data_IF_555806522261
#
_entry.id   IF_555806522261
#
_cell.length_a   1.000
_cell.length_b   1.000
_cell.length_c   1.000
_cell.angle_alpha   90.00
_cell.angle_beta   90.00
_cell.angle_gamma   90.00
#
_symmetry.space_group_name_H-M   'P 1'
#
loop_
_entity.id
_entity.type
_entity.pdbx_description
1 polymer ?
#
# COMPACT_ATOMS: atom_id res chain seq x y z
N UNK A 1 -15.19 16.62 4.13
CA UNK A 1 -13.63 15.93 2.86
C UNK A 1 -13.15 17.10 2.69
N UNK A 2 -12.07 16.65 2.97
CA UNK A 2 -10.76 17.56 2.24
C UNK A 2 -10.73 17.03 0.79
N UNK A 3 -10.90 17.78 -0.09
CA UNK A 3 -10.55 17.81 -1.54
C UNK A 3 -9.00 16.41 -2.07
N UNK A 4 -9.25 16.28 -3.08
CA UNK A 4 -8.15 15.51 -3.60
C UNK A 4 -7.41 16.65 -4.05
N UNK A 5 -5.73 16.22 -3.74
CA UNK A 5 -5.32 16.88 -4.93
C UNK A 5 -5.41 17.25 -6.53
N UNK A 6 -5.08 18.61 -6.86
CA UNK A 6 -5.20 18.63 -8.44
C UNK A 6 -5.31 17.44 -8.98
N UNK A 7 -5.87 16.86 -10.26
CA UNK A 7 -5.26 15.77 -11.23
C UNK A 7 -6.01 14.51 -10.84
N UNK A 8 -6.01 14.92 -9.06
CA UNK A 8 -5.56 13.09 -8.48
C UNK A 8 -7.50 12.67 -8.63
N UNK A 9 -7.91 11.94 -9.18
CA UNK A 9 -9.45 11.38 -9.16
C UNK A 9 -9.06 9.53 -8.85
N UNK A 10 -10.19 9.29 -8.40
CA UNK A 10 -10.60 7.21 -8.10
C UNK A 10 -10.98 7.44 -9.73
N UNK A 11 -11.06 6.59 -10.62
CA UNK A 11 -11.38 6.48 -11.56
C UNK A 11 -12.76 5.44 -11.55
N UNK A 12 -12.25 4.18 -10.96
CA UNK A 12 -13.24 2.88 -10.29
C UNK A 12 -12.84 2.28 -9.49
N UNK A 13 -13.68 1.98 -8.73
CA UNK A 13 -13.62 0.75 -7.40
C UNK A 13 -14.09 -0.61 -8.17
N UNK A 14 -13.29 -1.98 -7.90
CA UNK A 14 -13.83 -3.16 -8.47
C UNK A 14 -13.43 -4.18 -6.91
N UNK A 15 -14.74 -4.25 -6.60
CA UNK A 15 -15.04 -5.42 -5.41
C UNK A 15 -14.13 -7.25 -6.12
N UNK A 16 -13.65 -7.35 -5.69
CA UNK A 16 -12.95 -8.75 -5.34
C UNK A 16 -13.73 -9.58 -4.76
N UNK A 17 -13.75 -9.46 -3.51
CA UNK A 17 -14.32 -10.04 -2.07
C UNK A 17 -15.19 -8.52 -1.27
N UNK A 18 -15.58 -9.21 -0.78
CA UNK A 18 -16.38 -8.31 0.50
C UNK A 18 -15.17 -7.21 1.42
N UNK A 19 -13.66 -8.08 1.42
CA UNK A 19 -13.02 -7.36 1.98
C UNK A 19 -11.52 -6.75 1.04
N UNK A 20 -11.77 -7.51 0.11
CA UNK A 20 -10.63 -6.89 -0.80
C UNK A 20 -11.05 -6.00 -1.91
N UNK A 21 -10.58 -5.03 -2.06
CA UNK A 21 -11.36 -4.15 -3.27
C UNK A 21 -9.71 -3.68 -4.23
N UNK A 22 -9.79 -3.47 -5.12
CA UNK A 22 -9.26 -2.42 -6.12
C UNK A 22 -9.59 -1.33 -6.78
N UNK A 23 -8.31 -0.57 -6.52
CA UNK A 23 -9.05 0.82 -6.16
C UNK A 23 -8.06 1.47 -7.58
N UNK A 24 -8.23 2.30 -8.69
CA UNK A 24 -7.88 2.54 -9.78
C UNK A 24 -7.70 4.23 -9.47
N UNK A 25 -6.97 4.80 -9.73
CA UNK A 25 -6.64 6.00 -9.83
C UNK A 25 -6.10 6.92 -10.60
N UNK A 26 -6.71 8.04 -11.33
CA UNK A 26 -5.79 8.73 -11.84
C UNK A 26 -5.13 9.84 -11.75
N UNK A 27 -3.52 9.38 -11.59
CA UNK A 27 -2.49 9.89 -11.20
C UNK A 27 -2.00 11.05 -12.03
N UNK A 28 -1.76 12.40 -11.69
CA UNK A 28 -1.38 13.18 -12.39
C UNK A 28 0.45 13.45 -12.80
N UNK A 29 0.93 12.76 -11.63
CA UNK A 29 2.42 12.31 -12.31
C UNK A 29 2.87 10.98 -12.97
N UNK A 30 1.96 10.06 -13.06
CA UNK A 30 2.12 8.98 -13.65
C UNK A 30 0.05 9.28 -14.66
N UNK A 31 -0.17 9.67 -15.56
CA UNK A 31 -0.83 9.94 -16.22
C UNK A 31 -1.37 8.73 -17.57
N UNK A 32 -0.12 8.24 -17.52
CA UNK A 32 -0.36 7.32 -19.00
C UNK A 32 -1.68 6.37 -18.77
N UNK A 33 -1.68 5.93 -17.39
CA UNK A 33 -3.26 5.12 -17.26
C UNK A 33 -3.28 5.03 -15.54
N UNK A 34 -4.57 4.34 -15.43
CA UNK A 34 -5.18 4.42 -14.07
C UNK A 34 -4.14 3.45 -13.56
N UNK A 35 -3.49 4.00 -12.08
CA UNK A 35 -3.04 3.59 -11.41
C UNK A 35 -3.84 2.41 -10.36
N UNK A 36 -3.84 0.93 -10.20
CA UNK A 36 -4.30 0.07 -9.32
C UNK A 36 -3.88 0.42 -8.20
N UNK A 37 -4.09 0.28 -7.05
CA UNK A 37 -3.97 -0.19 -5.68
C UNK A 37 -5.30 -1.09 -5.26
N UNK A 38 -4.78 -2.54 -4.60
CA UNK A 38 -5.65 -3.44 -4.03
C UNK A 38 -5.46 -2.93 -2.39
N UNK A 39 -6.47 -2.85 -1.98
CA UNK A 39 -6.48 -2.66 -0.47
C UNK A 39 -7.36 -4.05 0.65
N UNK A 40 -6.79 -4.85 0.90
CA UNK A 40 -7.61 -5.32 1.86
C UNK A 40 -8.07 -4.77 2.92
N UNK A 41 -8.93 -4.60 3.38
CA UNK A 41 -10.11 -3.95 4.34
C UNK A 41 -9.83 -4.97 5.49
N UNK A 42 -9.84 -3.98 6.89
CA UNK A 42 -9.88 -4.31 8.10
C UNK A 42 -11.08 -4.97 8.36
N UNK A 43 -11.05 -6.04 9.27
CA UNK A 43 -12.03 -6.96 9.85
C UNK A 43 -13.16 -6.33 9.73
N UNK A 44 -13.51 -5.28 10.42
CA UNK A 44 -14.90 -4.37 10.99
C UNK A 44 -14.83 -3.19 10.53
N UNK A 45 -13.91 -3.21 9.04
CA UNK A 45 -14.57 -1.93 8.17
C UNK A 45 -15.88 -1.58 8.22
N UNK A 46 -16.55 -2.67 7.34
CA UNK A 46 -18.27 -2.96 6.79
C UNK A 46 -18.83 -2.74 8.51
N UNK A 47 -19.03 -3.34 9.18
CA UNK A 47 -19.45 -3.19 10.81
C UNK A 47 -19.37 -2.33 11.28
N UNK A 48 -18.47 -1.57 11.16
CA UNK A 48 -17.56 -0.13 12.54
C UNK A 48 -17.55 0.94 10.92
N UNK A 49 -18.90 1.81 10.33
CA UNK A 49 -18.51 2.56 9.20
C UNK A 49 -18.06 3.97 9.88
N UNK A 50 -17.92 4.39 11.10
CA UNK A 50 -17.14 5.73 11.79
C UNK A 50 -15.56 5.20 12.05
N UNK A 51 -15.28 4.04 12.79
CA UNK A 51 -13.75 3.79 12.85
C UNK A 51 -12.77 4.00 12.25
N UNK A 52 -11.54 4.51 11.67
CA UNK A 52 -10.54 4.76 11.42
C UNK A 52 -9.24 3.75 11.86
N UNK A 53 -8.91 3.36 10.92
CA UNK A 53 -7.74 2.19 10.95
C UNK A 53 -6.64 2.50 10.72
N UNK A 54 -5.32 1.51 10.87
CA UNK A 54 -4.11 2.34 10.68
C UNK A 54 -3.79 0.99 9.43
N UNK A 55 -2.76 1.30 8.67
CA UNK A 55 -2.66 0.74 7.21
C UNK A 55 -1.04 -0.05 7.37
N UNK A 56 -1.01 -1.04 6.72
CA UNK A 56 0.38 -1.51 6.37
C UNK A 56 0.09 -1.77 4.91
N UNK A 57 1.38 -0.47 4.38
CA UNK A 57 1.63 -0.83 3.25
C UNK A 57 2.95 -1.67 3.01
N UNK A 58 2.28 -2.55 1.75
CA UNK A 58 2.81 -3.85 1.63
C UNK A 58 3.34 -3.88 0.12
N UNK A 59 5.04 -3.49 -0.19
CA UNK A 59 5.04 -3.15 -1.17
C UNK A 59 5.97 -4.30 -2.40
N UNK A 60 5.87 -4.24 -3.67
CA UNK A 60 6.13 -5.64 -4.22
C UNK A 60 7.56 -5.35 -4.21
N UNK A 61 8.05 -6.56 -5.04
CA UNK A 61 9.51 -6.95 -5.19
C UNK A 61 9.83 -6.00 -7.27
N UNK A 62 11.07 -6.43 -7.16
CA UNK A 62 11.87 -5.82 -8.30
C UNK A 62 11.20 -6.46 -9.74
N UNK A 63 10.43 -7.21 -9.59
CA UNK A 63 9.23 -8.07 -10.64
C UNK A 63 7.63 -7.82 -10.51
N UNK A 64 7.50 -6.50 -10.31
CA UNK A 64 6.12 -6.17 -9.96
C UNK A 64 5.29 -6.26 -10.91
N UNK A 65 4.18 -7.38 -10.84
CA UNK A 65 3.09 -7.07 -12.14
C UNK A 65 2.34 -6.13 -12.29
N UNK A 66 1.81 -6.06 -13.25
CA UNK A 66 1.07 -4.87 -13.37
C UNK A 66 -0.60 -4.91 -13.46
N UNK A 67 -1.08 -6.63 -13.03
CA UNK A 67 -2.35 -6.91 -12.71
C UNK A 67 -2.68 -7.17 -11.60
N UNK A 68 -1.50 -7.57 -10.42
CA UNK A 68 -1.93 -7.91 -9.33
C UNK A 68 -0.42 -7.91 -8.52
N UNK A 69 -0.47 -7.62 -7.07
CA UNK A 69 0.61 -7.68 -6.26
C UNK A 69 1.32 -9.26 -5.42
N UNK A 70 2.60 -8.65 -5.70
CA UNK A 70 3.22 -10.29 -5.55
C UNK A 70 2.68 -10.80 -3.82
N UNK A 71 2.65 -9.87 -3.44
CA UNK A 71 2.26 -10.44 -1.52
C UNK A 71 1.20 -10.72 -1.64
N UNK A 72 0.14 -11.17 -2.52
CA UNK A 72 -0.90 -11.75 -2.90
C UNK A 72 -1.00 -13.24 -3.98
N UNK A 73 0.33 -12.91 -4.78
CA UNK A 73 0.51 -13.94 -5.53
C UNK A 73 1.00 -14.86 -4.37
N UNK A 74 1.97 -14.97 -3.85
CA UNK A 74 3.40 -15.65 -2.78
C UNK A 74 3.56 -15.38 -2.04
N UNK A 75 2.26 -15.10 -0.97
CA UNK A 75 1.95 -15.29 -0.17
C UNK A 75 1.02 -15.33 0.59
N UNK A 76 0.52 -15.45 2.09
CA UNK A 76 -0.83 -15.78 2.27
C UNK A 76 -1.63 -14.52 3.18
N UNK A 77 -1.18 -13.17 2.54
CA UNK A 77 -1.24 -12.18 3.48
C UNK A 77 -2.60 -11.40 3.45
N UNK A 78 -3.48 -12.15 2.44
CA UNK A 78 -5.11 -12.00 2.85
C UNK A 78 -5.17 -13.02 3.54
N UNK A 79 -5.50 -14.29 4.38
CA UNK A 79 -5.42 -15.14 5.36
C UNK A 79 -4.87 -14.41 6.79
N UNK A 80 -3.77 -13.80 6.41
CA UNK A 80 -3.07 -13.59 7.93
C UNK A 80 -3.54 -12.33 8.53
N UNK A 81 -4.58 -11.18 7.40
CA UNK A 81 -4.88 -10.08 7.85
C UNK A 81 -6.47 -10.51 8.21
N UNK A 82 -7.19 -11.11 7.48
CA UNK A 82 -8.31 -11.38 7.70
C UNK A 82 -9.13 -11.16 8.62
N UNK A 83 -8.53 -11.42 10.28
CA UNK A 83 -8.91 -11.15 11.50
C UNK A 83 -8.25 -9.99 12.08
N UNK A 84 -7.68 -9.12 11.54
CA UNK A 84 -6.83 -8.27 11.71
C UNK A 84 -7.58 -7.12 12.04
N UNK A 85 -7.88 -5.84 12.36
CA UNK A 85 -8.22 -4.34 12.02
C UNK A 85 -7.04 -3.14 11.43
N UNK A 86 -6.38 -3.73 10.24
CA UNK A 86 -6.05 -3.05 9.62
C UNK A 86 -6.18 -3.24 8.01
N UNK A 87 -6.09 -1.90 7.37
CA UNK A 87 -5.70 -1.83 5.87
C UNK A 87 -4.53 -2.35 5.27
N UNK A 88 -4.65 -3.07 4.59
CA UNK A 88 -2.96 -3.32 3.96
C UNK A 88 -3.54 -3.02 2.53
N UNK A 89 -2.25 -1.85 2.09
CA UNK A 89 -2.71 -1.22 1.09
C UNK A 89 -1.26 -1.83 -0.11
N UNK A 90 -2.04 -2.40 -0.58
CA UNK A 90 -1.13 -3.16 -1.93
C UNK A 90 -0.88 -2.54 -3.09
N UNK A 91 0.00 -1.53 -3.75
CA UNK A 91 0.23 -1.14 -5.05
C UNK A 91 0.17 -2.05 -5.87
N UNK A 92 -0.36 -1.94 -7.18
CA UNK A 92 -0.01 -2.51 -8.37
C UNK A 92 0.86 -2.25 -9.01
N UNK A 93 1.87 -2.82 -9.87
CA UNK A 93 2.83 -2.57 -10.94
C UNK A 93 4.23 -2.01 -10.45
N UNK A 94 5.12 -1.17 -10.82
CA UNK A 94 6.05 -0.24 -10.79
C UNK A 94 6.97 -1.30 -10.81
N UNK A 95 7.39 -2.73 -11.97
CA UNK A 95 8.42 -3.33 -12.17
C UNK A 95 9.65 -2.80 -12.20
N UNK A 96 10.96 -3.19 -11.34
CA UNK A 96 12.13 -2.37 -11.28
C UNK A 96 12.11 -0.76 -11.11
N UNK A 97 11.26 0.12 -10.77
CA UNK A 97 11.22 0.95 -10.04
C UNK A 97 11.37 1.30 -8.89
N UNK A 98 11.51 0.36 -7.66
CA UNK A 98 11.80 0.81 -6.38
C UNK A 98 10.97 1.62 -5.35
N UNK A 99 9.58 1.97 -6.15
CA UNK A 99 8.96 2.86 -5.93
C UNK A 99 9.07 4.59 -5.82
N UNK A 100 10.10 4.58 -6.83
CA UNK A 100 11.13 6.18 -6.29
C UNK A 100 10.47 7.10 -7.58
N UNK A 101 11.20 7.95 -7.71
CA UNK A 101 10.61 9.28 -9.33
C UNK A 101 12.13 8.58 -9.60
N UNK A 102 11.45 8.66 -11.08
CA UNK A 102 12.52 8.36 -12.17
C UNK A 102 12.81 9.82 -12.77
N UNK A 103 13.96 9.98 -13.18
CA UNK A 103 14.32 11.43 -13.32
C UNK A 103 14.07 10.80 -14.96
N UNK A 104 14.01 10.16 -15.38
CA UNK A 104 14.26 9.94 -17.30
C UNK A 104 13.15 8.87 -17.44
N UNK A 105 13.01 8.93 -18.61
CA UNK A 105 12.17 7.54 -19.06
C UNK A 105 12.54 6.49 -19.74
N UNK A 106 12.01 5.63 -19.18
CA UNK A 106 13.08 4.07 -19.62
C UNK A 106 12.17 2.91 -20.35
N UNK A 107 12.83 2.73 -21.06
CA UNK A 107 11.48 1.78 -22.02
C UNK A 107 10.57 2.08 -22.13
N UNK A 108 9.89 3.91 -22.58
CA UNK A 108 8.37 3.94 -22.40
C UNK A 108 7.74 4.21 -21.25
N UNK A 109 8.76 3.98 -20.35
CA UNK A 109 7.81 4.20 -18.60
C UNK A 109 9.03 5.46 -18.12
N UNK A 110 8.04 6.29 -17.13
CA UNK A 110 8.44 6.98 -16.48
C UNK A 110 7.36 7.19 -15.35
N UNK A 111 8.38 6.01 -14.20
CA UNK A 111 7.70 6.52 -12.80
C UNK A 111 8.25 7.15 -11.88
N UNK A 112 6.90 7.63 -11.50
CA UNK A 112 6.94 8.60 -10.26
C UNK A 112 6.34 7.92 -8.99
N UNK A 113 6.63 7.03 -8.63
CA UNK A 113 6.11 5.95 -7.61
C UNK A 113 6.16 6.85 -6.20
N UNK A 114 7.32 7.22 -5.78
CA UNK A 114 7.06 8.38 -4.77
C UNK A 114 6.30 9.47 -4.63
N UNK A 115 5.67 9.83 -5.53
CA UNK A 115 5.21 11.22 -5.18
C UNK A 115 3.74 10.49 -5.42
N UNK A 116 3.46 9.27 -6.45
CA UNK A 116 2.31 8.96 -5.97
C UNK A 116 2.15 8.41 -5.11
N UNK A 117 2.55 7.45 -4.14
CA UNK A 117 2.25 6.77 -3.08
C UNK A 117 1.87 7.98 -1.68
N UNK A 118 3.33 9.07 -1.82
CA UNK A 118 3.18 10.16 -0.56
C UNK A 118 2.26 11.38 -0.66
N UNK A 119 2.02 11.61 -2.10
CA UNK A 119 1.07 12.97 -2.30
C UNK A 119 -0.22 12.42 -2.81
N UNK A 120 -0.60 11.54 -3.99
CA UNK A 120 -0.83 11.30 -4.50
C UNK A 120 -2.34 10.41 -3.56
N UNK A 121 -1.71 9.19 -3.43
CA UNK A 121 -2.37 8.49 -2.23
C UNK A 121 -3.10 8.28 -1.73
N UNK A 122 -2.05 9.28 -0.24
CA UNK A 122 -2.57 9.49 1.28
C UNK A 122 -3.79 9.83 0.81
N UNK A 123 -3.97 10.53 0.18
CA UNK A 123 -5.34 11.57 0.57
C UNK A 123 -6.93 10.70 0.06
N UNK A 124 -6.14 9.77 -1.05
CA UNK A 124 -7.35 8.73 -1.53
C UNK A 124 -7.98 8.08 0.20
N UNK A 125 -6.99 7.36 0.47
CA UNK A 125 -6.93 6.97 1.53
C UNK A 125 -7.35 7.44 2.94
N UNK A 126 -7.16 8.27 3.18
CA UNK A 126 -7.91 8.99 3.99
C UNK A 126 -9.57 9.56 3.72
N UNK A 127 -9.60 10.15 2.84
CA UNK A 127 -10.66 9.99 2.14
C UNK A 127 -12.07 9.07 2.21
N UNK A 128 -11.42 8.14 1.69
CA UNK A 128 -12.57 6.77 1.49
C UNK A 128 -12.06 5.65 1.77
N UNK A 129 -11.42 5.02 2.81
CA UNK A 129 -10.82 4.26 3.38
C UNK A 129 -11.01 4.43 4.44
N UNK A 130 -10.73 5.77 5.08
CA UNK A 130 -10.64 5.32 7.01
C UNK A 130 -9.35 5.56 7.73
N UNK A 131 -8.47 6.00 6.98
CA UNK A 131 -7.01 6.01 7.51
C UNK A 131 -6.60 7.14 8.78
N UNK A 132 -5.97 5.91 9.47
CA UNK A 132 -6.13 6.86 10.91
C UNK A 132 -4.77 7.74 11.03
N UNK A 133 -3.89 7.42 9.41
CA UNK A 133 -2.53 8.23 10.05
C UNK A 133 -1.50 7.57 10.38
N UNK A 134 -2.12 6.29 10.79
CA UNK A 134 -0.75 5.44 11.33
C UNK A 134 -0.32 4.65 10.17
N UNK A 135 0.86 4.15 10.42
CA UNK A 135 1.12 3.27 8.64
C UNK A 135 2.72 3.19 9.20
N UNK A 136 2.73 1.61 8.44
CA UNK A 136 3.90 0.87 8.83
C UNK A 136 4.24 0.42 7.11
N UNK A 137 5.28 0.42 6.72
CA UNK A 137 5.86 0.23 5.34
C UNK A 137 6.53 -1.29 5.30
N UNK A 138 6.14 -2.62 4.32
CA UNK A 138 6.88 -3.53 3.93
C UNK A 138 7.14 -3.96 2.90
N UNK A 139 8.34 -4.33 2.79
CA UNK A 139 8.89 -4.67 1.54
C UNK A 139 8.60 -6.27 1.07
N UNK A 140 8.44 -7.29 -0.17
CA UNK A 140 8.45 -8.10 0.24
C UNK A 140 9.98 -8.33 -0.79
N UNK A 141 10.88 -9.22 -0.56
CA UNK A 141 12.21 -9.74 -0.90
C UNK A 141 12.88 -8.68 -0.92
N UNK A 142 13.48 -8.24 -2.15
CA UNK A 142 14.00 -7.26 -3.19
C UNK A 142 13.13 -6.36 -2.41
N UNK A 143 11.86 -5.86 -2.31
CA UNK A 143 11.01 -4.83 -1.97
C UNK A 143 11.33 -4.00 -0.43
N UNK A 144 11.78 -4.89 0.38
CA UNK A 144 12.49 -4.66 1.36
C UNK A 144 13.53 -2.81 1.39
N UNK A 145 14.13 -3.32 0.39
CA UNK A 145 15.09 -2.11 0.06
C UNK A 145 14.55 -0.99 -0.31
N UNK A 146 13.20 -1.09 -1.23
CA UNK A 146 12.43 0.18 -1.15
C UNK A 146 11.64 0.68 -0.93
N UNK A 147 10.99 0.02 0.13
CA UNK A 147 10.43 -0.16 1.90
C UNK A 147 11.42 0.94 2.61
N UNK A 148 12.90 0.36 2.99
CA UNK A 148 13.44 1.12 3.52
C UNK A 148 13.82 2.65 2.72
N UNK A 149 14.33 2.51 2.15
CA UNK A 149 14.30 3.77 0.66
C UNK A 149 13.25 5.15 1.80
N UNK A 150 11.89 4.46 0.55
CA UNK A 150 10.67 4.78 1.29
C UNK A 150 10.50 5.84 2.26
N UNK A 151 10.78 5.00 3.56
CA UNK A 151 10.67 5.54 4.73
C UNK A 151 12.01 6.17 5.34
N UNK A 152 13.01 6.12 4.80
CA UNK A 152 14.25 7.32 4.94
C UNK A 152 13.73 8.31 4.77
N UNK A 153 13.26 8.57 3.18
CA UNK A 153 12.89 9.57 2.77
C UNK A 153 11.50 10.52 3.20
N UNK A 154 10.79 9.65 3.64
CA UNK A 154 9.19 10.26 4.49
C UNK A 154 9.51 9.67 5.70
N UNK A 155 10.25 10.56 6.83
CA UNK A 155 10.34 9.62 8.25
C UNK A 155 8.63 10.05 9.09
N UNK A 156 8.22 11.40 8.49
CA UNK A 156 6.89 10.90 9.63
C UNK A 156 5.70 10.55 8.71
N UNK A 157 6.01 9.74 7.65
CA UNK A 157 4.60 9.00 7.25
C UNK A 157 4.52 7.72 7.61
N UNK A 158 5.86 6.84 8.05
CA UNK A 158 5.94 5.82 8.91
C UNK A 158 6.37 5.24 9.69
N UNK A 159 5.58 4.69 10.59
CA UNK A 159 6.13 4.33 11.96
C UNK A 159 6.94 2.97 11.92
N UNK A 160 6.78 2.48 11.01
CA UNK A 160 7.44 1.58 11.14
C UNK A 160 7.93 0.14 9.46
N UNK A 161 9.45 -0.31 9.34
CA UNK A 161 9.49 -0.12 8.34
C UNK A 161 10.20 -1.88 8.04
N UNK A 162 9.71 -2.90 7.39
CA UNK A 162 10.38 -4.34 7.52
C UNK A 162 10.37 -4.88 5.95
N UNK A 163 11.32 -5.81 5.84
CA UNK A 163 11.56 -6.67 4.57
C UNK A 163 11.36 -7.95 5.19
N UNK A 164 10.33 -8.66 4.25
CA UNK A 164 10.05 -10.23 4.82
C UNK A 164 10.30 -10.66 3.13
N UNK A 165 10.32 -12.23 3.56
CA UNK A 165 10.60 -13.68 2.36
C UNK A 165 9.63 -14.78 3.18
N UNK A 166 8.52 -14.78 2.05
CA UNK A 166 7.90 -15.97 1.88
C UNK A 166 6.54 -15.91 3.02
N UNK A 167 6.27 -16.95 3.84
CA UNK A 167 4.95 -17.17 4.38
C UNK A 167 4.99 -15.95 5.58
N UNK A 168 3.79 -15.21 6.03
CA UNK A 168 3.24 -14.59 7.56
C UNK A 168 2.97 -16.16 8.35
N UNK A 169 3.47 -15.47 9.33
CA UNK A 169 3.56 -16.96 10.69
C UNK A 169 3.36 -16.17 11.87
N UNK A 170 1.86 -15.83 12.57
CA UNK A 170 2.14 -15.06 13.91
C UNK A 170 3.19 -15.49 15.11
N UNK A 171 3.99 -17.05 14.85
CA UNK A 171 4.69 -16.68 15.72
C UNK A 171 6.43 -16.43 15.59
N UNK A 172 6.45 -16.44 14.31
CA UNK A 172 7.73 -15.81 13.94
C UNK A 172 7.90 -14.40 14.80
N UNK A 173 9.20 -14.57 15.07
CA UNK A 173 10.05 -13.15 15.92
C UNK A 173 10.49 -11.92 15.10
N UNK A 174 9.66 -10.89 15.14
CA UNK A 174 10.09 -9.99 14.27
C UNK A 174 8.98 -9.86 13.80
N UNK A 175 8.36 -10.12 12.85
CA UNK A 175 7.12 -9.84 11.96
C UNK A 175 5.74 -9.39 13.15
N UNK A 176 5.51 -9.84 14.48
CA UNK A 176 4.36 -9.30 15.19
C UNK A 176 4.74 -7.93 15.69
N UNK A 177 6.01 -7.73 15.37
CA UNK A 177 6.20 -6.28 16.04
C UNK A 177 5.80 -5.00 15.52
N UNK A 178 5.95 -4.82 14.00
CA UNK A 178 5.57 -4.54 13.01
C UNK A 178 4.11 -4.24 12.92
N UNK A 179 3.78 -5.25 12.75
CA UNK A 179 2.12 -5.74 12.96
C UNK A 179 1.36 -4.96 14.28
N UNK A 180 2.10 -4.95 15.39
CA UNK A 180 1.49 -4.78 16.77
C UNK A 180 1.52 -2.80 16.76
N UNK A 181 2.82 -2.25 15.80
CA UNK A 181 3.07 -1.20 15.93
C UNK A 181 1.82 -0.39 15.32
N UNK A 182 1.34 -0.90 13.88
CA UNK A 182 0.49 -0.42 13.00
C UNK A 182 -1.09 0.16 14.26
N UNK A 183 -1.03 -1.70 14.69
CA UNK A 183 -2.44 -1.47 15.77
C UNK A 183 -2.29 -0.31 16.58
N UNK A 184 -1.00 -0.34 17.25
CA UNK A 184 -1.40 0.16 18.89
C UNK A 184 -1.47 1.83 18.52
N UNK A 185 -1.32 2.30 17.33
CA UNK A 185 -1.64 3.49 17.69
C UNK A 185 -3.15 3.86 16.93
N UNK A 186 -4.18 2.23 16.89
CA UNK A 186 -5.54 2.41 16.24
C UNK A 186 -6.31 3.59 17.56
#
# INVERSE_FOLDING_TARGET
RQGLPEGVKVDRIEWITSRRVAVFINSPSMPDHPIQVQILLARDWHSNPTAKFPEVWALDGLRARDDENGWTIETNIEQFYADKNVNVILPVGGESSFYSDWQRENNGKHYKWETFLTKELIPVLNNEFRSNGSRAVVGLSMGGTAAVNLAERNPNLFKFVGSFSGYLDTTTTGMPTAIKAAQMDA
#
